data_IF_992476176022
#
_entry.id   IF_992476176022
#
_cell.length_a   1.000
_cell.length_b   1.000
_cell.length_c   1.000
_cell.angle_alpha   90.00
_cell.angle_beta   90.00
_cell.angle_gamma   90.00
#
_symmetry.space_group_name_H-M   'P 1'
#
loop_
_entity.id
_entity.type
_entity.pdbx_description
1 polymer ?
#
# COMPACT_ATOMS: atom_id res chain seq x y z
N UNK A 1 8.64 -4.96 -29.38
CA UNK A 1 8.56 -4.27 -28.52
C UNK A 1 7.12 -4.69 -27.02
N UNK A 2 7.72 -5.25 -26.31
CA UNK A 2 6.85 -5.08 -25.54
C UNK A 2 7.74 -5.28 -23.77
N UNK A 3 7.63 -4.41 -23.49
CA UNK A 3 8.21 -4.17 -21.65
C UNK A 3 7.01 -4.74 -20.70
N UNK A 4 6.61 -5.73 -20.40
CA UNK A 4 5.36 -5.93 -19.47
C UNK A 4 6.12 -6.55 -18.32
N UNK A 5 7.68 -6.73 -18.25
CA UNK A 5 8.15 -6.83 -17.05
C UNK A 5 9.38 -6.23 -16.49
N UNK A 6 8.75 -5.45 -15.98
CA UNK A 6 9.42 -4.55 -14.82
C UNK A 6 9.02 -4.11 -13.47
N UNK A 7 7.58 -4.86 -13.23
CA UNK A 7 6.87 -4.80 -11.94
C UNK A 7 7.27 -5.30 -11.17
N UNK A 8 7.94 -6.98 -11.51
CA UNK A 8 7.66 -7.97 -10.93
C UNK A 8 9.35 -7.94 -10.32
N UNK A 9 10.33 -7.29 -10.37
CA UNK A 9 11.51 -7.26 -9.83
C UNK A 9 11.82 -6.25 -8.44
N UNK A 10 10.70 -5.18 -8.93
CA UNK A 10 10.44 -4.33 -7.48
C UNK A 10 10.21 -5.41 -6.06
N UNK A 11 10.98 -5.91 -5.78
CA UNK A 11 10.51 -6.32 -4.36
C UNK A 11 11.09 -5.31 -3.48
N UNK A 12 10.51 -4.91 -1.92
CA UNK A 12 11.50 -4.15 -1.35
C UNK A 12 12.35 -5.21 -1.27
N UNK A 13 14.52 -4.99 -1.53
CA UNK A 13 15.18 -4.91 -0.92
C UNK A 13 15.19 -4.61 0.69
N UNK A 14 15.33 -5.81 1.37
CA UNK A 14 15.03 -5.42 3.22
C UNK A 14 16.35 -3.98 3.31
N UNK A 15 16.72 -3.49 2.49
CA UNK A 15 17.88 -2.71 3.08
C UNK A 15 17.18 -1.19 2.45
N UNK A 16 15.91 -1.48 1.56
CA UNK A 16 15.23 -0.11 0.82
C UNK A 16 13.87 -0.20 2.00
N UNK A 17 14.40 0.99 2.69
CA UNK A 17 13.27 1.32 3.75
C UNK A 17 11.51 1.89 3.05
N UNK A 18 12.58 2.63 2.21
CA UNK A 18 11.63 3.85 1.63
C UNK A 18 11.54 3.66 0.27
N UNK A 19 10.59 3.44 -0.46
CA UNK A 19 10.31 3.96 -2.52
C UNK A 19 9.29 4.46 -2.34
N UNK A 20 9.66 5.19 -3.80
CA UNK A 20 8.56 6.14 -4.32
C UNK A 20 8.69 5.71 -5.75
N UNK A 21 7.39 5.79 -6.16
CA UNK A 21 7.06 5.30 -7.48
C UNK A 21 6.91 6.58 -8.24
N UNK A 22 8.01 8.06 -8.14
CA UNK A 22 7.80 9.18 -8.89
C UNK A 22 7.36 9.36 -9.93
N UNK A 23 7.45 8.21 -11.16
CA UNK A 23 6.81 8.57 -12.40
C UNK A 23 5.19 8.37 -12.67
N UNK A 24 4.72 7.69 -11.47
CA UNK A 24 3.72 7.80 -11.36
C UNK A 24 2.57 9.20 -11.66
N UNK A 25 1.66 9.10 -12.29
CA UNK A 25 0.76 10.26 -12.50
C UNK A 25 0.15 10.93 -10.96
N UNK A 26 0.10 10.08 -10.18
CA UNK A 26 -0.05 10.39 -8.57
C UNK A 26 0.57 11.76 -8.09
N UNK A 27 2.28 11.36 -8.38
CA UNK A 27 3.00 12.31 -7.63
C UNK A 27 3.59 13.54 -8.76
N UNK A 28 3.14 13.62 -9.80
CA UNK A 28 2.84 14.51 -10.90
C UNK A 28 1.96 15.92 -10.18
N UNK A 29 0.57 15.21 -9.57
CA UNK A 29 -0.36 16.53 -8.73
C UNK A 29 0.10 17.14 -7.58
N UNK A 30 0.20 18.41 -7.52
CA UNK A 30 1.17 19.04 -6.90
C UNK A 30 0.75 18.96 -5.31
N UNK A 31 -0.50 18.50 -4.97
CA UNK A 31 -1.38 18.53 -4.00
C UNK A 31 -1.42 17.28 -3.50
N UNK A 32 -0.65 16.17 -3.83
CA UNK A 32 -1.14 14.72 -3.77
C UNK A 32 0.61 14.38 -3.06
N UNK A 33 0.16 14.25 -1.95
CA UNK A 33 1.40 13.21 -0.91
C UNK A 33 0.69 11.97 -0.39
N UNK A 34 1.49 11.00 -0.37
CA UNK A 34 1.00 9.90 -0.17
C UNK A 34 0.96 9.77 1.80
N UNK A 35 0.24 9.25 2.83
CA UNK A 35 0.16 9.69 4.09
C UNK A 35 0.98 8.89 4.43
N UNK A 36 1.78 9.87 5.58
CA UNK A 36 2.94 9.38 6.57
C UNK A 36 2.33 7.70 7.23
N UNK A 37 3.63 6.75 7.42
CA UNK A 37 3.41 6.20 8.60
C UNK A 37 3.31 6.42 10.12
N UNK A 38 3.35 7.57 10.37
CA UNK A 38 2.68 8.25 11.57
C UNK A 38 0.98 8.25 11.56
N UNK A 39 0.91 8.90 10.63
CA UNK A 39 -0.62 9.20 10.49
C UNK A 39 -1.49 8.02 10.33
N UNK A 40 -0.84 6.82 9.29
CA UNK A 40 -1.33 5.64 9.31
C UNK A 40 -1.85 4.76 10.47
N UNK A 41 -0.86 5.12 11.55
CA UNK A 41 -0.79 4.63 13.23
C UNK A 41 -2.15 5.06 13.82
N UNK A 42 -2.18 6.73 13.89
CA UNK A 42 -2.64 7.13 14.84
C UNK A 42 -4.35 6.86 14.13
N UNK A 43 -4.49 6.09 12.45
CA UNK A 43 -5.97 6.26 12.46
C UNK A 43 -6.36 4.68 12.66
N UNK A 44 -5.47 3.67 12.54
CA UNK A 44 -5.84 2.43 12.70
C UNK A 44 -5.67 2.19 14.36
N UNK A 45 -6.86 1.42 14.26
CA UNK A 45 -7.26 1.02 15.70
C UNK A 45 -6.67 -0.31 16.04
N UNK A 46 -6.32 -1.75 15.02
CA UNK A 46 -6.35 -2.63 15.00
C UNK A 46 -4.29 -3.23 14.36
N UNK A 47 -3.61 -1.72 13.94
CA UNK A 47 -2.53 -2.37 13.99
C UNK A 47 -1.76 -3.26 14.71
N UNK A 48 -2.11 -2.85 16.30
CA UNK A 48 -1.41 -3.98 16.90
C UNK A 48 -1.83 -4.77 17.36
N UNK A 49 -2.86 -4.75 17.67
CA UNK A 49 -3.93 -6.18 17.18
C UNK A 49 -4.32 -7.57 16.71
N UNK A 50 -3.91 -6.75 15.44
CA UNK A 50 -3.90 -7.92 14.59
C UNK A 50 -2.97 -8.02 13.56
N UNK A 51 -2.18 -9.16 13.12
CA UNK A 51 -1.13 -9.06 12.13
C UNK A 51 -1.46 -9.29 10.49
N UNK A 52 -2.61 -9.05 10.66
CA UNK A 52 -2.99 -8.36 9.14
C UNK A 52 -4.60 -7.22 9.26
N UNK A 53 -3.68 -5.72 9.81
CA UNK A 53 -5.04 -5.26 10.38
C UNK A 53 -5.35 -4.51 8.91
N UNK A 54 -6.72 -3.88 9.27
CA UNK A 54 -7.42 -3.38 8.09
C UNK A 54 -7.01 -2.43 7.24
N UNK A 55 -7.17 -2.85 5.84
CA UNK A 55 -6.61 -1.82 4.86
C UNK A 55 -6.99 -0.93 5.19
N UNK A 56 -6.32 1.28 5.05
CA UNK A 56 -7.02 2.02 4.61
C UNK A 56 -7.15 2.30 3.57
N UNK A 57 -8.36 3.01 3.64
CA UNK A 57 -8.79 3.87 2.08
C UNK A 57 -9.24 5.53 2.07
N UNK A 58 -7.74 5.78 1.55
CA UNK A 58 -7.90 7.60 1.42
C UNK A 58 -8.60 8.47 0.36
N UNK A 59 -10.48 8.34 0.49
CA UNK A 59 -11.14 8.79 -0.82
C UNK A 59 -10.99 9.72 -1.58
N UNK A 60 -9.98 10.54 -0.56
CA UNK A 60 -9.89 12.25 -1.16
C UNK A 60 -8.36 12.14 -1.79
N UNK A 61 -7.22 11.42 -1.76
CA UNK A 61 -6.03 11.01 -2.40
C UNK A 61 -6.60 9.88 -3.57
N UNK A 62 -7.81 8.94 -3.30
CA UNK A 62 -7.21 8.18 -4.06
C UNK A 62 -5.92 7.10 -3.77
N UNK A 63 -5.72 6.93 -2.51
CA UNK A 63 -5.37 5.91 -2.41
C UNK A 63 -5.52 5.08 -1.34
N UNK A 64 -5.18 3.60 -1.47
CA UNK A 64 -5.47 2.60 -1.41
C UNK A 64 -3.96 1.78 -0.11
N UNK A 65 -3.72 1.76 0.99
CA UNK A 65 -2.59 1.37 1.92
C UNK A 65 -3.05 -0.28 2.65
N UNK A 66 -2.11 -1.14 2.61
CA UNK A 66 -2.28 -1.93 3.42
C UNK A 66 -0.66 -2.06 3.97
N UNK A 67 -1.03 -2.13 5.32
CA UNK A 67 -0.07 -2.68 5.86
C UNK A 67 -0.34 -3.36 7.15
N UNK A 68 1.41 -3.83 7.66
CA UNK A 68 1.26 -5.12 8.97
C UNK A 68 2.61 -5.62 8.50
N UNK A 69 3.27 -7.12 9.61
CA UNK A 69 4.15 -7.06 9.98
C UNK A 69 3.74 -8.42 8.08
N UNK A 70 3.36 -9.02 7.38
CA UNK A 70 3.10 -9.36 6.63
C UNK A 70 1.84 -9.02 5.57
N UNK A 71 2.44 -8.07 4.23
CA UNK A 71 1.89 -7.90 3.36
C UNK A 71 1.80 -8.71 2.00
N UNK A 72 0.51 -9.20 1.41
CA UNK A 72 0.93 -9.77 0.22
C UNK A 72 0.22 -9.11 -1.20
N UNK A 73 0.92 -8.40 -1.79
CA UNK A 73 0.86 -7.69 -3.06
C UNK A 73 0.01 -9.09 -4.09
N UNK A 74 -1.60 -9.27 -3.57
CA UNK A 74 -2.14 -10.01 -4.75
C UNK A 74 -2.99 -9.33 -5.43
N UNK A 75 -3.15 -9.17 -6.29
CA UNK A 75 -4.29 -8.26 -7.43
C UNK A 75 -4.37 -6.57 -6.93
N UNK A 76 -2.95 -6.10 -6.89
CA UNK A 76 -2.94 -4.63 -7.41
C UNK A 76 -2.74 -3.64 -8.17
N UNK A 77 -3.54 -3.40 -8.97
CA UNK A 77 -3.16 -2.18 -9.85
C UNK A 77 -2.21 -1.81 -10.31
N UNK A 78 -1.75 -0.82 -9.32
CA UNK A 78 -1.16 0.14 -10.01
C UNK A 78 -0.37 0.48 -8.09
N UNK A 79 0.95 0.40 -7.92
CA UNK A 79 1.53 0.88 -6.66
C UNK A 79 2.15 1.77 -6.27
N UNK A 80 2.12 2.41 -5.73
CA UNK A 80 2.53 4.05 -5.56
C UNK A 80 4.24 4.04 -4.68
N UNK A 81 4.25 3.01 -3.89
CA UNK A 81 5.42 3.26 -3.18
C UNK A 81 5.18 2.24 -2.28
N UNK A 82 6.61 2.19 -1.32
CA UNK A 82 6.22 1.78 -0.17
C UNK A 82 7.04 2.24 1.61
N UNK A 83 7.07 1.97 2.86
CA UNK A 83 7.80 2.55 3.73
C UNK A 83 7.52 1.07 4.73
N UNK A 84 8.93 0.89 5.16
CA UNK A 84 9.01 -0.05 6.55
C UNK A 84 9.31 1.23 7.56
N UNK A 85 8.56 0.75 8.31
CA UNK A 85 8.92 1.64 10.35
C UNK A 85 9.74 1.00 11.00
N UNK A 86 9.51 1.82 11.97
CA UNK A 86 10.81 1.07 12.97
C UNK A 86 10.65 0.08 13.46
N UNK A 87 9.09 -0.87 13.75
CA UNK A 87 8.28 -1.88 14.04
C UNK A 87 8.42 -2.86 12.85
N UNK A 88 9.39 -2.61 11.85
CA UNK A 88 9.63 -3.24 10.74
C UNK A 88 8.07 -3.66 10.05
N UNK A 89 6.70 -2.80 10.41
CA UNK A 89 5.60 -2.81 9.72
C UNK A 89 6.01 -2.60 7.86
N UNK A 90 5.50 -3.30 7.14
CA UNK A 90 5.41 -3.14 5.84
C UNK A 90 4.49 -2.35 5.81
N UNK A 91 4.30 -1.10 5.02
CA UNK A 91 3.05 0.09 4.48
C UNK A 91 3.13 -0.14 2.76
N UNK A 92 2.56 -0.54 2.39
CA UNK A 92 2.16 -0.48 1.11
C UNK A 92 1.30 0.59 0.25
N UNK A 93 1.81 1.29 -0.45
CA UNK A 93 0.53 2.23 -1.04
C UNK A 93 0.49 1.98 -2.15
N UNK A 94 -0.69 2.36 -2.16
CA UNK A 94 -1.83 2.06 -4.01
C UNK A 94 -2.50 2.63 -4.92
N UNK A 95 -2.49 3.41 -5.68
CA UNK A 95 -3.67 3.92 -6.04
C UNK A 95 -4.81 3.75 -6.59
N UNK A 96 -5.80 3.85 -6.11
CA UNK A 96 -7.50 3.42 -5.64
C UNK A 96 -7.99 3.56 -7.18
N UNK A 97 -8.30 2.42 -8.19
CA UNK A 97 -9.15 2.63 -9.51
C UNK A 97 -10.34 3.03 -8.92
N UNK A 98 -10.58 3.53 -9.79
CA UNK A 98 -12.53 3.83 -9.96
C UNK A 98 -13.34 2.68 -10.36
N UNK A 99 -12.15 1.79 -11.00
CA UNK A 99 -13.23 0.57 -11.90
C UNK A 99 -13.53 -0.48 -10.78
N UNK A 100 -12.27 -0.87 -10.16
CA UNK A 100 -12.73 -1.99 -8.92
C UNK A 100 -13.02 -1.45 -7.51
N UNK A 101 -13.97 -0.66 -7.13
CA UNK A 101 -14.31 -0.64 -5.56
C UNK A 101 -13.53 -2.42 -5.18
N UNK A 102 -12.55 -2.59 -4.63
CA UNK A 102 -11.92 -3.73 -4.48
C UNK A 102 -12.70 -4.44 -3.84
N UNK A 103 -13.61 -5.24 -3.81
CA UNK A 103 -14.28 -6.09 -2.93
C UNK A 103 -13.67 -6.89 -1.99
N UNK A 104 -13.20 -6.12 -1.23
CA UNK A 104 -12.77 -6.42 0.31
C UNK A 104 -13.27 -7.41 0.91
N UNK A 105 -13.31 -8.59 0.08
CA UNK A 105 -13.44 -9.93 0.65
C UNK A 105 -13.02 -9.93 1.88
N UNK A 106 -13.52 -9.75 2.88
CA UNK A 106 -13.23 -10.40 4.34
C UNK A 106 -13.52 -11.87 4.19
N UNK A 107 -12.95 -12.76 4.02
CA UNK A 107 -13.45 -14.13 3.88
C UNK A 107 -11.59 -14.57 4.47
N UNK A 108 -11.39 -15.06 5.49
CA UNK A 108 -11.04 -15.87 6.13
C UNK A 108 -11.60 -16.15 7.38
N UNK A 109 -12.61 -16.29 7.22
CA UNK A 109 -12.93 -17.62 8.20
C UNK A 109 -12.57 -18.22 7.67
N UNK A 110 -11.90 -18.65 8.73
CA UNK A 110 -10.91 -20.13 9.05
C UNK A 110 -11.43 -20.80 10.22
N UNK A 111 -11.89 -21.79 10.07
CA UNK A 111 -12.64 -22.49 11.06
C UNK A 111 -11.52 -22.87 12.43
#
# INVERSE_FOLDING_TARGET
MTRFSAIAEILPDESIREMNFLESSFFKQPSKSIPTPTQLRALSKDIHANPRPRPMIFEELKVFVKFGPYVTMREVPKILGWRVDEENYVLLYMELSKERRCRMVGTDLGA
#
